data_IF_678799705409
#
_entry.id   IF_678799705409
#
_cell.length_a   1.000
_cell.length_b   1.000
_cell.length_c   1.000
_cell.angle_alpha   90.00
_cell.angle_beta   90.00
_cell.angle_gamma   90.00
#
_symmetry.space_group_name_H-M   'P 1'
#
loop_
_entity.id
_entity.type
_entity.pdbx_description
1 polymer ?
#
# COMPACT_ATOMS: atom_id res chain seq x y z
N UNK A 1 -21.60 11.43 -6.34
CA UNK A 1 -21.02 11.95 -5.55
C UNK A 1 -19.90 10.58 -4.67
N UNK A 2 -19.12 11.33 -5.30
CA UNK A 2 -17.61 9.92 -5.02
C UNK A 2 -17.40 10.06 -3.66
N UNK A 3 -17.49 9.16 -2.41
CA UNK A 3 -17.02 9.31 -1.14
C UNK A 3 -15.36 8.75 -0.89
N UNK A 4 -14.27 9.89 -0.42
CA UNK A 4 -12.99 9.36 -0.02
C UNK A 4 -13.10 8.60 1.26
N UNK A 5 -12.88 7.78 1.42
CA UNK A 5 -12.11 7.53 2.85
C UNK A 5 -10.78 7.41 3.49
N UNK A 6 -10.33 7.71 4.92
CA UNK A 6 -9.21 8.03 5.12
C UNK A 6 -9.13 6.78 5.77
N UNK A 7 -8.26 5.95 5.73
CA UNK A 7 -7.86 4.89 6.77
C UNK A 7 -6.43 4.85 7.20
N UNK A 8 -6.86 4.75 9.10
CA UNK A 8 -5.45 4.82 9.74
C UNK A 8 -4.49 3.44 9.72
N UNK A 9 -3.09 4.04 9.17
CA UNK A 9 -2.57 2.65 8.91
C UNK A 9 -2.26 2.17 10.99
N UNK A 10 -2.75 1.26 11.13
CA UNK A 10 -2.26 0.09 12.55
C UNK A 10 -0.88 -0.08 12.62
N UNK A 11 -0.81 -0.58 13.96
CA UNK A 11 0.44 -1.18 14.42
C UNK A 11 0.91 -2.33 13.84
N UNK A 12 -0.04 -3.12 13.75
CA UNK A 12 -0.27 -4.26 12.34
C UNK A 12 0.50 -4.23 11.06
N UNK A 13 -0.01 -2.88 10.54
CA UNK A 13 0.09 -2.91 8.96
C UNK A 13 2.16 -1.63 9.17
N UNK A 14 2.29 -1.46 10.19
CA UNK A 14 3.72 -0.85 10.77
C UNK A 14 4.41 -1.85 10.54
N UNK A 15 4.52 -2.94 11.77
CA UNK A 15 5.04 -4.39 11.99
C UNK A 15 5.52 -5.10 10.41
N UNK A 16 4.54 -5.39 9.51
CA UNK A 16 4.63 -5.49 8.48
C UNK A 16 5.10 -4.53 7.23
N UNK A 17 4.95 -3.31 7.34
CA UNK A 17 6.03 -2.51 6.87
C UNK A 17 7.42 -2.78 7.02
N UNK A 18 7.97 -2.94 8.11
CA UNK A 18 9.42 -3.16 8.51
C UNK A 18 9.95 -4.38 7.73
N UNK A 19 8.96 -5.80 7.84
CA UNK A 19 9.26 -6.57 7.01
C UNK A 19 9.80 -6.38 5.88
N UNK A 20 9.29 -5.49 4.97
CA UNK A 20 9.37 -5.15 3.67
C UNK A 20 10.61 -3.82 3.21
N UNK A 21 10.96 -2.85 4.21
CA UNK A 21 11.46 -1.86 4.40
C UNK A 21 13.06 -1.95 3.93
N UNK A 22 13.37 -2.21 2.97
CA UNK A 22 14.53 -2.23 2.16
C UNK A 22 14.88 -2.07 1.13
N UNK A 23 14.30 -1.81 0.31
CA UNK A 23 13.99 -1.68 -1.25
C UNK A 23 12.77 -0.55 -1.85
N UNK A 24 11.98 0.11 -0.99
CA UNK A 24 10.86 0.83 -1.39
C UNK A 24 10.78 1.44 0.28
N UNK A 25 9.88 2.67 -0.11
CA UNK A 25 9.55 3.80 0.71
C UNK A 25 9.32 3.47 2.01
N UNK A 26 9.16 3.54 3.33
CA UNK A 26 7.89 3.11 4.40
C UNK A 26 6.82 3.58 4.56
N UNK A 27 6.40 4.79 3.69
CA UNK A 27 5.45 5.22 3.28
C UNK A 27 4.73 4.08 2.33
N UNK A 28 5.41 4.03 1.04
CA UNK A 28 5.11 2.45 0.16
C UNK A 28 4.89 1.29 0.65
N UNK A 29 6.17 0.57 2.20
CA UNK A 29 5.58 -0.22 2.92
C UNK A 29 4.36 -0.59 3.42
N UNK A 30 3.53 0.56 4.41
CA UNK A 30 2.71 0.73 4.87
C UNK A 30 1.51 0.63 3.63
N UNK A 31 1.54 1.58 2.44
CA UNK A 31 0.65 1.05 2.08
C UNK A 31 0.33 -0.17 1.24
N UNK A 32 1.17 -0.96 1.03
CA UNK A 32 1.38 -2.52 0.83
C UNK A 32 0.72 -2.80 1.98
N UNK A 33 1.32 -2.85 3.22
CA UNK A 33 0.51 -3.69 4.35
C UNK A 33 -0.63 -3.67 4.57
N UNK A 34 -1.75 -1.98 4.27
CA UNK A 34 -2.71 -1.60 4.53
C UNK A 34 -3.48 -2.03 3.14
N UNK A 35 -3.56 -2.32 2.12
CA UNK A 35 -4.04 -2.93 1.15
C UNK A 35 -4.03 -4.27 1.06
N UNK A 36 -3.20 -5.01 1.80
CA UNK A 36 -3.75 -6.12 1.86
C UNK A 36 -4.40 -6.57 2.73
N UNK A 37 -4.51 -5.88 3.69
CA UNK A 37 -5.11 -5.87 5.06
C UNK A 37 -6.64 -5.79 4.76
N UNK A 38 -6.99 -4.68 3.98
CA UNK A 38 -8.06 -4.44 3.80
C UNK A 38 -8.67 -4.96 1.80
N UNK A 39 -7.87 -5.86 1.56
CA UNK A 39 -7.99 -6.97 0.40
C UNK A 39 -8.16 -5.80 -0.61
N UNK A 40 -7.44 -4.80 -1.01
CA UNK A 40 -7.54 -3.92 -2.18
C UNK A 40 -6.54 -4.26 -2.84
N UNK A 41 -6.33 -4.68 -4.26
CA UNK A 41 -5.52 -5.08 -5.52
C UNK A 41 -5.43 -3.60 -6.14
N UNK A 42 -6.50 -2.90 -6.55
CA UNK A 42 -6.15 -2.10 -7.52
C UNK A 42 -5.22 -0.47 -7.02
N UNK A 43 -4.43 0.19 -7.47
CA UNK A 43 -3.40 1.26 -6.99
C UNK A 43 -3.64 2.60 -7.80
N UNK A 44 -3.73 3.55 -7.37
CA UNK A 44 -3.77 4.98 -7.97
C UNK A 44 -2.45 5.47 -7.75
N UNK A 45 -1.23 4.64 -8.55
CA UNK A 45 0.23 5.13 -8.32
C UNK A 45 0.85 5.58 -9.80
N UNK A 46 1.93 6.67 -9.70
CA UNK A 46 2.42 6.98 -11.22
C UNK A 46 4.03 5.86 -11.22
N UNK A 47 4.25 5.50 -9.82
CA UNK A 47 5.35 4.90 -10.07
C UNK A 47 5.27 3.16 -10.55
N UNK A 48 6.42 2.67 -10.19
CA UNK A 48 6.58 0.89 -10.56
C UNK A 48 6.31 0.13 -9.16
N UNK A 49 6.61 0.86 -8.17
CA UNK A 49 6.48 0.22 -6.85
C UNK A 49 5.64 -0.73 -6.33
N UNK A 50 4.42 -0.34 -6.66
CA UNK A 50 2.84 -1.21 -6.67
C UNK A 50 2.40 -2.57 -7.50
N UNK A 51 3.47 -2.21 -8.72
CA UNK A 51 3.53 -3.23 -9.71
C UNK A 51 4.22 -4.47 -9.20
N UNK A 52 5.52 -3.96 -9.14
CA UNK A 52 6.38 -4.87 -8.12
C UNK A 52 5.99 -5.64 -6.98
N UNK A 53 5.28 -4.83 -6.37
CA UNK A 53 4.48 -5.91 -5.51
C UNK A 53 3.53 -6.26 -5.51
N UNK A 54 3.17 -6.64 -6.93
CA UNK A 54 1.48 -7.63 -7.58
C UNK A 54 0.44 -6.54 -7.66
N UNK A 55 0.68 -5.60 -6.93
CA UNK A 55 -0.07 -4.77 -7.34
C UNK A 55 -0.59 -4.23 -8.78
N UNK A 56 -2.12 -3.83 -9.13
CA UNK A 56 -2.30 -3.41 -10.61
C UNK A 56 -2.62 -1.96 -10.44
N UNK A 57 -1.94 -1.55 -11.33
CA UNK A 57 -2.30 0.39 -11.50
C UNK A 57 -3.34 0.49 -12.21
N UNK A 58 -4.01 1.51 -11.74
CA UNK A 58 -5.09 2.17 -12.60
C UNK A 58 -4.72 3.27 -13.80
N UNK A 59 -3.36 3.62 -13.57
CA UNK A 59 -3.37 4.55 -14.66
C UNK A 59 -2.65 4.46 -15.60
#
# INVERSE_FOLDING_TARGET
>A
MESIFVVSVTVEDREAAWEIFKKFSFTDCTSFAVMKRLGLQRALAVDRHFQVMGFVPVI
#
